data_IF_355988333053
#
_entry.id   IF_355988333053
#
_cell.length_a   1.000
_cell.length_b   1.000
_cell.length_c   1.000
_cell.angle_alpha   90.00
_cell.angle_beta   90.00
_cell.angle_gamma   90.00
#
_symmetry.space_group_name_H-M   'P 1'
#
loop_
_entity.id
_entity.type
_entity.pdbx_description
1 polymer ?
#
# COMPACT_ATOMS: atom_id res chain seq x y z
N UNK A 1 -25.34 -27.46 15.65
CA UNK A 1 -24.73 -26.55 16.96
C UNK A 1 -24.32 -25.08 17.03
N UNK A 2 -25.62 -24.13 16.82
CA UNK A 2 -24.90 -22.78 17.31
C UNK A 2 -24.31 -22.80 18.72
N UNK A 3 -22.93 -22.22 18.53
CA UNK A 3 -22.36 -21.60 20.01
C UNK A 3 -23.00 -20.65 20.80
N UNK A 4 -22.76 -20.37 21.85
CA UNK A 4 -23.60 -19.09 22.35
C UNK A 4 -22.34 -18.86 22.09
N UNK A 5 -23.12 -17.53 22.15
CA UNK A 5 -22.44 -15.81 21.99
C UNK A 5 -21.51 -15.50 22.90
N UNK A 6 -20.06 -15.62 22.89
CA UNK A 6 -19.14 -15.29 23.40
C UNK A 6 -19.41 -13.82 24.57
N UNK A 7 -18.44 -14.07 25.71
CA UNK A 7 -19.10 -12.86 26.39
C UNK A 7 -18.10 -11.57 26.25
N UNK A 8 -17.22 -11.47 25.46
CA UNK A 8 -16.73 -10.29 24.58
C UNK A 8 -16.74 -10.70 23.04
N UNK A 9 -16.90 -9.31 22.60
CA UNK A 9 -16.75 -8.73 21.36
C UNK A 9 -15.54 -8.46 21.03
N UNK A 10 -14.97 -8.79 19.70
CA UNK A 10 -13.70 -9.15 19.23
C UNK A 10 -13.37 -8.00 17.74
N UNK A 11 -12.36 -7.42 17.96
CA UNK A 11 -12.07 -6.86 16.68
C UNK A 11 -10.71 -6.88 16.19
N UNK A 12 -10.47 -6.71 14.48
CA UNK A 12 -9.48 -7.22 14.23
C UNK A 12 -9.16 -5.50 13.74
N UNK A 13 -7.77 -5.07 14.41
CA UNK A 13 -7.30 -3.71 14.60
C UNK A 13 -6.09 -3.79 13.34
N UNK A 14 -6.10 -1.97 12.77
CA UNK A 14 -4.55 -2.18 12.43
C UNK A 14 -4.35 -3.03 11.38
N UNK A 15 -5.34 -3.47 10.24
CA UNK A 15 -4.93 -4.40 8.97
C UNK A 15 -4.10 -3.90 8.06
N UNK A 16 -2.92 -4.50 7.71
CA UNK A 16 -1.65 -4.07 6.97
C UNK A 16 -1.63 -5.31 6.24
N UNK A 17 -1.37 -4.70 4.55
CA UNK A 17 -0.81 -5.88 4.04
C UNK A 17 0.51 -4.98 3.42
N UNK A 18 1.38 -5.78 2.98
CA UNK A 18 2.87 -5.22 2.85
C UNK A 18 2.66 -4.92 1.05
N UNK A 19 1.64 -5.28 0.57
CA UNK A 19 1.81 -4.93 -1.26
C UNK A 19 0.84 -5.22 -2.13
N UNK A 20 -0.45 -4.56 -2.39
CA UNK A 20 -1.23 -5.13 -2.90
C UNK A 20 -0.97 -5.66 -4.19
N UNK A 21 0.05 -5.40 -4.82
CA UNK A 21 0.29 -5.62 -6.45
C UNK A 21 1.16 -7.01 -6.41
N UNK A 22 1.60 -7.85 -6.04
CA UNK A 22 2.84 -9.07 -5.68
C UNK A 22 3.41 -9.56 -6.73
N UNK A 23 4.11 -9.85 -7.68
CA UNK A 23 4.62 -10.83 -8.31
C UNK A 23 4.16 -11.84 -7.98
N UNK A 24 3.97 -13.20 -8.90
CA UNK A 24 4.14 -14.67 -8.77
C UNK A 24 5.26 -15.36 -7.96
N UNK A 25 5.15 -16.09 -6.84
CA UNK A 25 6.29 -16.12 -6.12
C UNK A 25 6.95 -14.78 -4.92
N UNK A 26 6.23 -13.82 -4.90
CA UNK A 26 6.47 -12.85 -4.01
C UNK A 26 5.55 -12.86 -2.63
N UNK A 27 6.21 -12.94 -1.38
CA UNK A 27 5.50 -13.34 -0.38
C UNK A 27 5.09 -11.85 0.13
N UNK A 28 3.75 -12.13 -0.08
CA UNK A 28 2.40 -11.22 0.78
C UNK A 28 2.31 -11.08 2.42
N UNK A 29 2.76 -10.34 3.12
CA UNK A 29 2.71 -10.16 4.61
C UNK A 29 1.22 -9.53 4.61
N UNK A 30 0.55 -9.36 5.59
CA UNK A 30 -0.49 -9.35 6.44
C UNK A 30 -0.17 -9.40 7.84
N UNK A 31 -0.61 -8.46 8.48
CA UNK A 31 -0.44 -8.05 9.71
C UNK A 31 -1.59 -6.73 10.32
N UNK A 32 -1.68 -7.24 11.97
CA UNK A 32 -2.72 -6.66 12.57
C UNK A 32 -3.04 -6.84 14.40
N UNK A 33 -3.76 -6.64 14.54
CA UNK A 33 -3.55 -6.73 16.17
C UNK A 33 -5.23 -7.39 16.38
N UNK A 34 -5.49 -8.35 17.60
CA UNK A 34 -6.59 -8.95 17.78
C UNK A 34 -6.79 -8.47 19.10
N UNK A 35 -7.83 -7.81 19.49
CA UNK A 35 -8.53 -7.68 20.18
C UNK A 35 -9.94 -7.56 21.00
N UNK A 36 -9.92 -7.63 22.15
CA UNK A 36 -11.63 -7.58 22.74
C UNK A 36 -11.88 -6.90 23.33
N UNK A 37 -12.97 -6.50 23.21
CA UNK A 37 -13.60 -5.27 24.23
C UNK A 37 -13.82 -5.75 26.08
N UNK A 38 -13.30 -5.26 27.20
CA UNK A 38 -13.70 -5.29 28.21
C UNK A 38 -15.18 -5.07 28.72
N UNK A 39 -16.09 -5.82 28.95
CA UNK A 39 -17.79 -5.84 29.32
C UNK A 39 -17.08 -4.67 30.45
N UNK A 40 -16.47 -4.64 31.40
CA UNK A 40 -16.92 -3.17 32.97
C UNK A 40 -16.20 -1.79 32.58
N UNK A 41 -14.84 -2.18 31.26
CA UNK A 41 -14.64 -1.00 31.44
C UNK A 41 -14.42 -0.31 30.10
N UNK A 42 -15.13 -0.77 29.38
CA UNK A 42 -15.13 -0.71 27.82
C UNK A 42 -13.51 -0.17 26.48
N UNK A 43 -12.60 -0.98 27.17
CA UNK A 43 -11.58 -0.60 26.82
C UNK A 43 -11.19 -1.71 26.12
N UNK A 44 -10.12 -1.90 24.77
CA UNK A 44 -9.85 -2.58 24.03
C UNK A 44 -8.38 -3.51 24.63
N UNK A 45 -8.45 -4.67 24.81
CA UNK A 45 -7.72 -5.42 25.45
C UNK A 45 -6.75 -6.71 24.38
N UNK A 46 -5.52 -6.82 24.47
CA UNK A 46 -5.17 -7.52 23.41
C UNK A 46 -5.55 -9.25 23.98
N UNK A 47 -5.45 -9.94 22.73
CA UNK A 47 -6.33 -10.96 22.73
C UNK A 47 -4.54 -12.40 22.31
N UNK A 48 -3.78 -12.26 23.36
CA UNK A 48 -2.72 -13.17 22.99
C UNK A 48 -2.75 -15.00 23.00
N UNK A 49 -2.17 -15.78 22.06
CA UNK A 49 -1.88 -16.89 22.29
C UNK A 49 -3.03 -17.92 21.60
N UNK A 50 -4.71 -17.02 20.63
CA UNK A 50 -5.52 -17.38 20.21
C UNK A 50 -5.12 -17.08 18.49
N UNK A 51 -5.73 -18.42 17.59
CA UNK A 51 -5.33 -18.80 16.48
C UNK A 51 -6.15 -17.58 15.57
N UNK A 52 -5.42 -17.07 14.36
CA UNK A 52 -5.94 -16.32 13.82
C UNK A 52 -5.57 -16.83 12.06
N UNK A 53 -6.44 -17.00 11.11
CA UNK A 53 -6.60 -17.38 9.98
C UNK A 53 -6.73 -16.50 8.62
N UNK A 54 -5.58 -16.58 8.24
CA UNK A 54 -5.55 -15.98 6.70
C UNK A 54 -6.28 -16.42 5.48
N UNK A 55 -7.43 -15.92 5.19
CA UNK A 55 -8.44 -16.66 4.45
C UNK A 55 -8.08 -15.67 2.93
N UNK A 56 -7.87 -16.80 1.62
CA UNK A 56 -7.89 -16.07 0.33
C UNK A 56 -8.85 -16.44 -0.27
N UNK A 57 -9.93 -16.05 -1.23
CA UNK A 57 -11.00 -17.01 -1.94
C UNK A 57 -11.39 -17.54 -0.97
N UNK A 58 -12.20 -17.67 -0.04
CA UNK A 58 -12.66 -18.13 0.65
C UNK A 58 -12.14 -19.69 1.51
N UNK A 59 -10.11 -19.73 1.41
CA UNK A 59 -9.51 -20.88 1.63
C UNK A 59 -8.85 -20.48 2.98
N UNK A 60 -8.39 -21.26 4.20
CA UNK A 60 -7.23 -20.77 5.01
C UNK A 60 -5.91 -21.05 3.99
N UNK A 61 -5.32 -20.36 4.36
CA UNK A 61 -3.99 -20.09 3.18
C UNK A 61 -2.48 -20.30 4.29
N UNK A 62 -2.71 -19.21 5.47
CA UNK A 62 -2.09 -19.79 6.51
C UNK A 62 -2.72 -19.64 8.03
N UNK A 63 -2.30 -20.17 8.93
CA UNK A 63 -2.24 -19.68 10.23
C UNK A 63 -1.73 -19.82 11.47
N UNK A 64 -1.83 -18.74 12.37
CA UNK A 64 -1.10 -18.10 13.54
C UNK A 64 -1.32 -17.73 14.53
N UNK A 65 -1.01 -18.17 15.84
CA UNK A 65 -1.35 -17.27 17.18
C UNK A 65 -0.86 -16.26 17.24
N UNK A 66 -1.97 -15.70 18.14
CA UNK A 66 -1.05 -13.75 18.03
C UNK A 66 -0.44 -13.82 19.10
N UNK A 67 0.59 -13.10 18.87
CA UNK A 67 1.68 -12.71 19.76
C UNK A 67 1.41 -11.97 21.04
N UNK A 68 2.58 -11.27 21.20
CA UNK A 68 2.16 -10.29 22.99
C UNK A 68 1.41 -9.07 22.03
N UNK A 69 0.52 -8.80 22.89
CA UNK A 69 0.00 -7.04 22.66
C UNK A 69 -1.60 -8.00 21.30
N UNK A 70 -1.49 -8.67 21.02
CA UNK A 70 -2.35 -9.46 20.03
C UNK A 70 -1.61 -9.42 18.81
N UNK A 71 -0.80 -8.46 18.36
CA UNK A 71 -0.43 -8.53 16.79
C UNK A 71 0.03 -10.16 16.49
N UNK A 72 -0.74 -10.40 14.93
CA UNK A 72 -0.13 -11.07 14.14
C UNK A 72 0.41 -10.68 13.06
N UNK A 73 1.35 -11.83 12.76
CA UNK A 73 1.48 -11.61 11.26
C UNK A 73 1.48 -12.97 10.24
N UNK A 74 0.94 -13.37 9.59
CA UNK A 74 0.40 -14.07 8.41
C UNK A 74 0.72 -13.65 7.28
N UNK A 75 1.42 -14.88 6.23
CA UNK A 75 2.04 -14.77 4.72
C UNK A 75 1.26 -15.58 3.77
N UNK A 76 1.51 -15.20 2.91
CA UNK A 76 0.71 -15.60 1.66
C UNK A 76 1.43 -15.88 0.54
N UNK A 77 1.97 -16.85 -0.38
CA UNK A 77 2.92 -16.87 -1.47
C UNK A 77 1.78 -17.34 -3.06
N UNK A 78 1.54 -16.06 -3.89
CA UNK A 78 0.32 -16.60 -4.94
C UNK A 78 1.06 -17.60 -5.87
N UNK A 79 0.88 -18.37 -5.87
CA UNK A 79 1.49 -19.22 -7.24
C UNK A 79 1.03 -19.16 -8.73
N UNK A 80 0.21 -18.18 -8.89
CA UNK A 80 -0.96 -17.36 -9.81
C UNK A 80 -1.41 -16.44 -10.13
N UNK A 81 -1.06 -15.56 -11.68
CA UNK A 81 -1.61 -14.10 -11.56
C UNK A 81 -3.13 -14.18 -11.86
N UNK A 82 -3.78 -12.80 -10.77
CA UNK A 82 -5.03 -12.97 -10.82
C UNK A 82 -5.63 -11.90 -10.26
N UNK A 83 -7.23 -11.39 -9.52
CA UNK A 83 -7.30 -10.71 -8.48
C UNK A 83 -7.53 -11.99 -7.55
N UNK A 84 -7.60 -11.59 -6.41
CA UNK A 84 -7.80 -12.35 -5.17
C UNK A 84 -8.04 -11.57 -4.17
N UNK A 85 -9.60 -11.95 -3.83
CA UNK A 85 -10.38 -11.36 -1.99
C UNK A 85 -9.52 -11.94 -0.66
N UNK A 86 -8.76 -11.34 -0.35
CA UNK A 86 -7.90 -11.68 1.41
C UNK A 86 -8.59 -10.99 2.52
N UNK A 87 -8.55 -11.81 3.50
CA UNK A 87 -9.10 -11.14 4.76
C UNK A 87 -8.25 -12.27 6.00
N UNK A 88 -8.51 -11.62 7.05
CA UNK A 88 -8.12 -12.25 8.25
C UNK A 88 -9.75 -12.88 9.31
N UNK A 89 -9.42 -14.04 9.65
CA UNK A 89 -10.21 -14.59 10.39
C UNK A 89 -10.36 -15.03 11.71
N UNK A 90 -10.71 -14.85 12.51
CA UNK A 90 -10.84 -14.97 14.26
C UNK A 90 -11.83 -16.21 14.29
N UNK A 91 -12.02 -17.34 14.47
CA UNK A 91 -13.04 -17.94 14.69
C UNK A 91 -13.83 -18.09 16.02
N UNK A 92 -13.58 -17.25 17.18
CA UNK A 92 -13.74 -17.15 18.69
C UNK A 92 -13.61 -18.42 19.28
N UNK A 93 -13.64 -18.42 20.75
CA UNK A 93 -13.02 -18.76 21.70
C UNK A 93 -14.74 -18.96 22.72
N UNK A 94 -14.57 -19.50 23.69
CA UNK A 94 -15.39 -19.69 24.48
C UNK A 94 -15.47 -18.08 25.38
N UNK A 95 -14.30 -16.97 25.20
CA UNK A 95 -14.58 -15.91 25.74
C UNK A 95 -15.02 -14.80 24.89
N UNK A 96 -14.94 -14.93 23.81
CA UNK A 96 -13.97 -14.27 22.67
C UNK A 96 -15.08 -14.54 21.81
N UNK A 97 -15.93 -13.66 20.90
CA UNK A 97 -16.88 -13.45 20.06
C UNK A 97 -15.53 -13.63 18.51
N UNK A 98 -16.66 -14.32 17.47
CA UNK A 98 -15.58 -14.72 16.65
C UNK A 98 -15.43 -13.07 15.08
N UNK A 99 -14.76 -12.54 14.62
CA UNK A 99 -14.92 -11.49 14.03
C UNK A 99 -13.74 -11.77 12.74
N UNK A 100 -14.15 -10.71 11.94
CA UNK A 100 -13.16 -10.57 10.41
C UNK A 100 -12.81 -9.35 10.42
N UNK A 101 -11.67 -9.42 9.82
CA UNK A 101 -10.82 -8.14 9.39
C UNK A 101 -11.80 -7.62 7.89
N UNK A 102 -11.63 -6.08 7.80
CA UNK A 102 -11.77 -5.88 6.23
C UNK A 102 -11.14 -6.71 5.24
N UNK A 103 -11.47 -6.78 4.05
CA UNK A 103 -11.92 -7.93 2.58
C UNK A 103 -11.03 -6.86 2.02
N UNK A 104 -9.92 -7.12 1.59
CA UNK A 104 -8.66 -6.40 0.12
C UNK A 104 -8.54 -7.10 -0.49
N UNK A 105 -8.67 -6.29 -1.53
CA UNK A 105 -8.19 -6.92 -3.35
C UNK A 105 -6.57 -7.42 -3.22
N UNK A 106 -5.99 -8.31 -3.85
CA UNK A 106 -5.00 -8.26 -4.03
C UNK A 106 -4.65 -9.14 -5.60
N UNK A 107 -4.00 -8.11 -6.74
CA UNK A 107 -3.82 -8.38 -7.85
C UNK A 107 -2.50 -8.35 -8.07
N UNK A 108 -2.56 -10.40 -8.09
CA UNK A 108 -0.77 -10.65 -8.57
C UNK A 108 -1.08 -10.81 -10.40
N UNK A 109 0.40 -9.82 -10.38
CA UNK A 109 0.86 -9.59 -11.53
C UNK A 109 2.25 -10.48 -11.81
N UNK A 110 2.31 -10.77 -13.49
CA UNK A 110 3.37 -10.95 -13.79
C UNK A 110 4.80 -10.27 -13.65
N UNK A 111 6.20 -10.74 -13.65
CA UNK A 111 7.41 -10.17 -13.38
C UNK A 111 7.96 -8.90 -15.03
N UNK A 112 7.07 -9.65 -16.18
CA UNK A 112 7.13 -8.47 -17.27
C UNK A 112 6.28 -7.61 -17.16
N UNK A 113 5.17 -7.35 -16.30
CA UNK A 113 4.05 -6.67 -16.13
C UNK A 113 4.59 -5.67 -15.20
N UNK A 114 5.32 -6.02 -13.89
CA UNK A 114 5.79 -5.03 -13.23
C UNK A 114 6.97 -4.55 -14.03
N UNK A 115 7.54 -4.82 -14.79
CA UNK A 115 8.62 -4.37 -15.37
C UNK A 115 8.50 -3.23 -16.31
N UNK A 116 7.34 -3.36 -17.26
CA UNK A 116 6.42 -2.82 -18.02
C UNK A 116 5.96 -1.46 -17.08
N UNK A 117 5.42 -1.70 -16.03
CA UNK A 117 5.09 -0.86 -14.82
C UNK A 117 6.15 0.65 -14.70
N UNK A 118 7.30 -0.36 -14.30
CA UNK A 118 8.52 0.72 -13.61
C UNK A 118 9.25 1.57 -14.74
N UNK A 119 8.95 0.65 -16.30
CA UNK A 119 9.32 1.67 -17.17
C UNK A 119 8.47 2.78 -17.73
N UNK A 120 7.30 2.34 -17.61
CA UNK A 120 6.11 3.41 -17.76
C UNK A 120 6.39 4.71 -16.51
N UNK A 121 6.74 4.36 -15.47
CA UNK A 121 7.11 5.40 -14.39
C UNK A 121 8.59 6.02 -14.81
N UNK A 122 9.32 5.63 -15.10
CA UNK A 122 10.97 6.15 -15.30
C UNK A 122 10.92 7.28 -16.62
N UNK A 123 9.79 6.33 -17.82
CA UNK A 123 9.51 7.16 -18.99
C UNK A 123 8.95 8.75 -18.67
N UNK A 124 8.20 8.28 -18.16
CA UNK A 124 7.25 9.57 -17.39
C UNK A 124 8.17 10.59 -16.38
N UNK A 125 9.03 10.02 -15.60
CA UNK A 125 9.58 11.00 -14.61
C UNK A 125 11.21 11.24 -16.33
N UNK A 126 11.78 10.74 -16.67
CA UNK A 126 12.33 11.01 -17.87
C UNK A 126 11.77 12.47 -18.53
N UNK A 127 10.28 12.18 -18.80
CA UNK A 127 9.97 13.54 -19.67
C UNK A 127 9.24 14.63 -19.15
N UNK A 128 8.96 14.44 -17.66
CA UNK A 128 8.69 15.46 -16.88
C UNK A 128 10.00 16.30 -16.04
N UNK A 129 11.09 15.41 -16.13
CA UNK A 129 12.38 15.84 -16.07
C UNK A 129 13.56 17.04 -16.87
N UNK A 130 13.32 16.18 -18.35
CA UNK A 130 13.64 16.75 -19.11
C UNK A 130 13.15 18.16 -19.86
N UNK A 131 11.51 18.06 -19.64
CA UNK A 131 10.70 19.34 -19.83
C UNK A 131 11.07 20.69 -18.86
N UNK A 132 11.36 20.50 -17.79
CA UNK A 132 11.61 21.01 -16.72
C UNK A 132 13.06 22.23 -16.93
N UNK A 133 13.84 21.06 -17.53
CA UNK A 133 15.85 22.29 -17.76
C UNK A 133 15.03 22.47 -19.10
N UNK A 134 14.75 21.84 -20.09
CA UNK A 134 14.45 22.49 -21.38
C UNK A 134 14.00 24.29 -21.19
N UNK A 135 12.90 24.09 -20.44
CA UNK A 135 12.13 25.53 -20.02
C UNK A 135 12.94 26.18 -19.71
N UNK A 136 13.73 25.92 -18.27
CA UNK A 136 15.18 26.79 -17.57
C UNK A 136 15.82 26.96 -18.74
N UNK A 137 16.46 26.32 -19.45
CA UNK A 137 17.48 26.63 -20.17
C UNK A 137 17.11 28.08 -21.02
N UNK A 138 15.79 27.27 -22.13
CA UNK A 138 15.03 28.14 -23.16
C UNK A 138 14.66 29.60 -22.30
N UNK A 139 14.46 29.82 -21.18
CA UNK A 139 14.00 30.88 -20.78
C UNK A 139 15.63 32.25 -20.45
N UNK A 140 16.17 31.19 -20.06
CA UNK A 140 17.82 32.12 -19.81
C UNK A 140 18.56 32.23 -21.18
N UNK A 141 18.25 31.56 -22.10
CA UNK A 141 18.65 31.61 -23.46
C UNK A 141 18.31 32.86 -24.39
N UNK A 142 16.41 32.89 -23.79
CA UNK A 142 15.54 33.84 -24.53
C UNK A 142 15.85 35.69 -23.77
N UNK A 143 16.18 35.76 -22.69
CA UNK A 143 16.45 36.42 -21.44
C UNK A 143 18.01 37.00 -22.30
N UNK A 144 18.79 36.13 -22.48
CA UNK A 144 20.05 36.38 -22.58
C UNK A 144 20.24 37.38 -24.32
N UNK A 145 18.94 36.56 -24.97
CA UNK A 145 18.72 37.22 -26.51
C UNK A 145 18.44 38.71 -26.63
N UNK A 146 17.49 38.53 -25.54
CA UNK A 146 17.13 40.14 -25.32
C UNK A 146 17.47 41.21 -24.80
N UNK A 147 18.28 41.05 -24.01
CA UNK A 147 19.60 41.76 -23.20
C UNK A 147 20.61 41.64 -24.59
N UNK A 148 21.22 41.29 -25.76
CA UNK A 148 22.23 41.96 -26.64
C UNK A 148 21.16 42.44 -27.62
N UNK A 149 19.61 41.95 -27.71
CA UNK A 149 18.83 42.65 -29.52
C UNK A 149 18.78 44.21 -28.52
N UNK A 150 18.58 44.78 -27.03
CA UNK A 150 18.31 46.05 -26.69
C UNK A 150 19.92 46.87 -26.96
N UNK A 151 20.78 46.45 -26.58
CA UNK A 151 22.00 46.61 -26.41
C UNK A 151 22.47 46.81 -28.37
N UNK A 152 22.50 46.19 -28.57
CA UNK A 152 22.13 46.46 -30.93
C UNK A 152 21.20 47.76 -31.09
N UNK A 153 20.37 47.84 -30.46
CA UNK A 153 19.15 48.86 -30.59
C UNK A 153 19.74 50.36 -30.21
N UNK A 154 20.50 50.32 -29.47
CA UNK A 154 20.74 51.40 -28.54
C UNK A 154 21.85 51.48 -29.21
N UNK A 155 22.72 51.11 -30.14
CA UNK A 155 24.30 51.00 -30.73
C UNK A 155 23.73 52.11 -32.02
N UNK A 156 22.85 51.14 -32.51
CA UNK A 156 22.22 51.91 -34.25
C UNK A 156 21.71 53.04 -34.04
N UNK A 157 21.06 53.00 -32.67
CA UNK A 157 20.19 54.69 -32.02
C UNK A 157 21.44 55.57 -31.98
N UNK A 158 22.31 55.51 -31.31
CA UNK A 158 23.36 56.29 -31.24
C UNK A 158 24.05 56.77 -32.48
N UNK A 159 24.22 55.92 -33.40
CA UNK A 159 25.15 55.73 -34.71
C UNK A 159 24.07 57.01 -35.92
N UNK A 160 23.05 56.69 -35.58
CA UNK A 160 22.11 57.71 -36.86
C UNK A 160 21.82 59.05 -36.15
N UNK A 161 22.63 59.78 -35.33
CA UNK A 161 22.54 61.30 -35.05
C UNK A 161 23.60 61.47 -35.06
#
# INVERSE_FOLDING_TARGET
MSRPAALNETRIRDFRVSTYRPVVGETVEFTGYLEFRRPLTWWWEPVEGEPVHLVVEGRVVDTQPTGKGGWFKLRWTPTKTGKYLAWVRYDGSIWNNPCESAKVGIEVITEEQRRQEEMRLMGTIAVIGGAVVAAIVGTAAYLHYQRQREEMLTLVAARGR
#
